data_IF_746508509727
#
_entry.id   IF_746508509727
#
_cell.length_a   1.000
_cell.length_b   1.000
_cell.length_c   1.000
_cell.angle_alpha   90.00
_cell.angle_beta   90.00
_cell.angle_gamma   90.00
#
_symmetry.space_group_name_H-M   'P 1'
#
loop_
_entity.id
_entity.type
_entity.pdbx_description
1 polymer ?
#
# COMPACT_ATOMS: atom_id res chain seq x y z
N UNK A 1 -23.36 6.69 -15.43
CA UNK A 1 -23.64 6.73 -13.83
C UNK A 1 -23.27 5.74 -13.46
N UNK A 2 -24.08 4.57 -13.96
CA UNK A 2 -23.60 3.06 -13.07
C UNK A 2 -22.77 2.92 -13.67
N UNK A 3 -21.92 2.72 -14.34
CA UNK A 3 -20.83 2.27 -15.30
C UNK A 3 -19.69 2.50 -14.20
N UNK A 4 -19.77 4.20 -13.63
CA UNK A 4 -18.80 4.24 -12.72
C UNK A 4 -19.01 3.85 -11.67
N UNK A 5 -20.10 3.70 -10.59
CA UNK A 5 -20.29 3.43 -9.61
C UNK A 5 -20.01 1.50 -9.26
N UNK A 6 -20.28 1.46 -10.80
CA UNK A 6 -19.88 -0.55 -10.54
C UNK A 6 -18.18 -0.39 -10.83
N UNK A 7 -17.54 0.16 -11.04
CA UNK A 7 -16.32 0.16 -11.01
C UNK A 7 -15.97 0.53 -9.32
N UNK A 8 -15.92 1.60 -8.55
CA UNK A 8 -16.05 1.65 -7.85
C UNK A 8 -17.01 0.17 -6.54
N UNK A 9 -17.57 -0.26 -7.01
CA UNK A 9 -18.03 -0.96 -6.19
C UNK A 9 -16.84 -2.46 -6.71
N UNK A 10 -16.37 -2.10 -7.38
CA UNK A 10 -15.84 -3.59 -7.63
C UNK A 10 -14.46 -3.31 -7.21
N UNK A 11 -13.76 -2.32 -7.33
CA UNK A 11 -12.44 -1.96 -6.07
C UNK A 11 -12.77 -2.12 -4.68
N UNK A 12 -14.23 -1.50 -4.46
CA UNK A 12 -14.57 -1.71 -2.55
C UNK A 12 -14.64 -3.04 -2.71
N UNK A 13 -15.22 -3.76 -3.22
CA UNK A 13 -15.31 -5.56 -2.79
C UNK A 13 -14.24 -6.27 -3.17
N UNK A 14 -12.70 -5.89 -3.34
CA UNK A 14 -11.67 -6.48 -3.00
C UNK A 14 -11.36 -6.42 -2.57
N UNK A 15 -11.14 -5.14 -2.26
CA UNK A 15 -10.97 -4.42 -1.00
C UNK A 15 -11.72 -5.78 0.38
N UNK A 16 -13.01 -5.62 0.45
CA UNK A 16 -13.69 -6.34 1.42
C UNK A 16 -13.41 -7.70 1.19
N UNK A 17 -13.12 -8.43 0.09
CA UNK A 17 -12.70 -9.78 0.15
C UNK A 17 -11.62 -9.85 0.53
N UNK A 18 -10.54 -8.89 0.74
CA UNK A 18 -9.28 -8.96 1.46
C UNK A 18 -9.23 -8.83 2.45
N UNK A 19 -10.10 -8.21 3.38
CA UNK A 19 -10.28 -7.80 4.72
C UNK A 19 -10.91 -9.39 5.44
N UNK A 20 -11.75 -9.90 4.76
CA UNK A 20 -12.38 -11.20 4.88
C UNK A 20 -11.23 -11.89 5.10
N UNK A 21 -10.13 -12.15 4.35
CA UNK A 21 -9.45 -13.32 5.02
C UNK A 21 -8.57 -12.72 5.82
N UNK A 22 -8.42 -11.86 5.96
CA UNK A 22 -7.94 -11.51 7.05
C UNK A 22 -8.42 -11.53 8.81
N UNK A 23 -9.62 -11.17 8.49
CA UNK A 23 -10.62 -11.26 9.39
C UNK A 23 -10.17 -12.31 11.04
N UNK A 24 -10.29 -13.64 10.41
CA UNK A 24 -9.98 -14.74 11.48
C UNK A 24 -10.03 -13.97 13.05
N UNK A 25 -9.19 -14.06 13.52
CA UNK A 25 -9.50 -14.02 15.02
C UNK A 25 -8.78 -12.42 15.28
N UNK A 26 -8.96 -11.58 14.25
CA UNK A 26 -8.33 -9.81 14.48
C UNK A 26 -9.55 -8.96 14.99
N UNK A 27 -8.98 -8.31 15.38
CA UNK A 27 -10.76 -6.96 15.81
C UNK A 27 -10.45 -6.62 13.99
N UNK A 28 -11.78 -5.80 14.07
CA UNK A 28 -11.77 -5.18 13.03
C UNK A 28 -11.41 -3.80 12.80
N UNK A 29 -10.56 -3.34 13.54
CA UNK A 29 -9.84 -2.22 13.79
C UNK A 29 -8.42 -2.76 12.95
N UNK A 30 -8.05 -4.00 14.00
CA UNK A 30 -7.21 -4.01 13.21
C UNK A 30 -6.29 -4.57 11.64
N UNK A 31 -7.35 -5.73 11.65
CA UNK A 31 -7.69 -6.22 9.99
C UNK A 31 -8.05 -4.97 8.83
N UNK A 32 -8.35 -4.09 9.20
CA UNK A 32 -8.57 -3.03 8.43
C UNK A 32 -7.21 -1.98 7.88
N UNK A 33 -6.42 -2.21 9.44
CA UNK A 33 -5.43 -1.51 8.99
C UNK A 33 -3.92 -2.45 8.34
N UNK A 34 -3.98 -3.53 8.47
CA UNK A 34 -3.58 -4.25 7.75
C UNK A 34 -3.50 -3.93 5.95
N UNK A 35 -4.80 -4.21 5.74
CA UNK A 35 -5.84 -4.12 4.63
C UNK A 35 -5.20 -2.89 4.03
N UNK A 36 -5.37 -1.74 4.98
CA UNK A 36 -5.45 -0.86 4.49
C UNK A 36 -3.61 0.15 4.04
N UNK A 37 -2.95 -0.84 4.62
CA UNK A 37 -1.43 -0.45 4.45
C UNK A 37 -0.99 -1.42 3.65
N UNK A 38 -1.33 -2.64 3.18
CA UNK A 38 -0.87 -3.23 1.78
C UNK A 38 -1.69 -2.61 0.80
N UNK A 39 -2.92 -2.24 0.53
CA UNK A 39 -3.40 -1.41 -0.44
C UNK A 39 -2.37 0.24 -0.76
N UNK A 40 -2.16 0.46 0.27
CA UNK A 40 -1.44 1.87 0.28
C UNK A 40 -0.26 1.49 -0.53
N UNK A 41 0.98 -0.01 0.39
CA UNK A 41 1.49 -0.25 -0.45
C UNK A 41 1.90 -0.76 -1.93
N UNK A 42 0.56 -1.38 -2.62
CA UNK A 42 0.42 -1.65 -3.69
C UNK A 42 0.38 -0.80 -4.38
N UNK A 43 -0.79 0.56 -4.38
CA UNK A 43 -0.66 1.43 -5.07
C UNK A 43 0.32 2.70 -5.00
N UNK A 44 1.55 2.57 -4.09
CA UNK A 44 3.17 3.05 -3.85
C UNK A 44 3.83 2.43 -5.26
N UNK A 45 3.93 1.11 -5.29
CA UNK A 45 4.42 0.71 -6.22
C UNK A 45 3.81 0.12 -7.59
N UNK A 46 2.55 0.19 -7.61
CA UNK A 46 2.31 0.27 -9.35
C UNK A 46 2.33 1.74 -10.08
N UNK A 47 2.12 2.69 -9.02
CA UNK A 47 2.60 4.50 -9.29
C UNK A 47 4.28 4.14 -9.88
N UNK A 48 4.76 3.81 -8.96
CA UNK A 48 6.25 3.86 -9.45
C UNK A 48 6.85 2.93 -10.45
N UNK A 49 6.26 1.90 -10.97
CA UNK A 49 6.41 0.83 -11.73
C UNK A 49 6.02 1.39 -13.10
N UNK A 50 5.16 2.03 -12.61
CA UNK A 50 3.82 2.70 -14.55
C UNK A 50 5.49 3.67 -15.07
N UNK A 51 5.97 4.49 -14.40
CA UNK A 51 6.73 5.29 -14.26
C UNK A 51 8.70 4.72 -14.66
N UNK A 52 8.67 3.93 -14.11
CA UNK A 52 10.12 3.32 -13.96
C UNK A 52 9.84 2.77 -15.53
N UNK A 53 8.83 2.17 -15.74
CA UNK A 53 8.44 1.06 -17.80
C UNK A 53 8.83 2.12 -18.66
N UNK A 54 8.22 3.27 -18.03
CA UNK A 54 8.25 4.72 -19.07
C UNK A 54 9.75 5.38 -19.15
N UNK A 55 10.42 5.26 -17.97
CA UNK A 55 11.49 5.37 -18.17
C UNK A 55 12.59 4.46 -19.01
N UNK A 56 12.39 3.72 -18.69
CA UNK A 56 13.25 2.37 -19.03
C UNK A 56 12.98 2.17 -20.64
N UNK A 57 11.64 2.11 -21.33
CA UNK A 57 11.11 2.89 -22.92
C UNK A 57 11.73 4.00 -22.97
N UNK A 58 12.44 5.04 -22.44
CA UNK A 58 12.99 6.27 -22.57
C UNK A 58 14.10 5.86 -22.96
N UNK A 59 15.11 4.91 -22.86
CA UNK A 59 16.45 4.40 -23.03
C UNK A 59 17.55 5.41 -22.33
N UNK A 60 17.12 6.25 -21.28
CA UNK A 60 18.22 7.20 -20.92
C UNK A 60 18.82 6.58 -19.30
N UNK A 61 18.42 5.77 -19.06
CA UNK A 61 18.85 5.06 -17.94
C UNK A 61 18.53 6.03 -16.69
N UNK A 62 17.20 6.39 -16.47
CA UNK A 62 16.97 7.00 -15.39
C UNK A 62 16.18 6.54 -14.46
N UNK A 63 15.70 5.22 -14.77
CA UNK A 63 14.81 4.56 -13.85
C UNK A 63 15.25 4.34 -12.29
N UNK A 64 16.49 4.13 -12.14
CA UNK A 64 16.62 4.07 -10.83
C UNK A 64 16.88 6.05 -10.01
N UNK A 65 16.83 6.92 -10.82
CA UNK A 65 17.23 7.88 -10.33
C UNK A 65 15.51 8.88 -9.60
N UNK A 66 16.04 8.87 -8.32
CA UNK A 66 14.67 9.34 -7.36
C UNK A 66 14.38 10.40 -7.88
N UNK A 67 15.10 11.17 -8.24
CA UNK A 67 14.67 13.09 -8.36
C UNK A 67 13.28 12.50 -9.84
N UNK A 68 13.35 11.72 -10.65
CA UNK A 68 12.44 11.51 -11.80
C UNK A 68 11.75 11.29 -11.35
N UNK A 69 11.14 10.80 -10.01
CA UNK A 69 9.83 10.33 -9.39
C UNK A 69 9.35 11.41 -8.59
N UNK A 70 10.31 11.82 -7.71
CA UNK A 70 9.66 12.72 -6.74
C UNK A 70 9.21 14.39 -7.63
N UNK A 71 9.88 14.72 -8.15
CA UNK A 71 9.69 15.97 -9.23
C UNK A 71 8.20 15.69 -9.92
N UNK A 72 7.67 14.34 -10.00
CA UNK A 72 6.38 14.30 -10.31
C UNK A 72 5.75 14.11 -9.31
N UNK A 73 5.68 13.93 -7.88
CA UNK A 73 4.93 13.46 -7.04
C UNK A 73 4.74 12.15 -6.68
N UNK A 74 5.47 11.35 -7.11
CA UNK A 74 5.43 10.04 -7.09
C UNK A 74 6.84 9.41 -6.28
N UNK A 75 5.95 8.66 -5.49
CA UNK A 75 7.22 8.16 -4.56
C UNK A 75 7.86 7.28 -4.90
N UNK A 76 9.56 7.16 -4.29
CA UNK A 76 10.76 6.54 -5.03
C UNK A 76 10.33 5.25 -4.32
N UNK A 77 10.59 4.03 -5.15
CA UNK A 77 10.07 2.84 -4.66
C UNK A 77 11.93 1.83 -4.42
N UNK A 78 12.84 1.47 -3.80
CA UNK A 78 14.02 1.22 -3.89
C UNK A 78 13.81 -0.20 -4.26
N UNK A 79 14.90 -0.44 -4.79
CA UNK A 79 15.09 -2.41 -4.72
C UNK A 79 15.00 -3.32 -3.81
N UNK A 80 14.27 -3.84 -3.56
CA UNK A 80 13.57 -4.83 -2.26
C UNK A 80 12.39 -4.79 -2.25
N UNK A 81 12.00 -3.18 -1.94
CA UNK A 81 10.44 -3.07 -1.49
C UNK A 81 9.39 -2.72 -2.60
N UNK A 82 9.37 -3.13 -3.93
CA UNK A 82 8.55 -3.06 -5.05
C UNK A 82 7.82 -4.29 -4.48
N UNK A 83 6.32 -4.39 -5.35
CA UNK A 83 6.03 -5.12 -4.96
C UNK A 83 5.96 -6.37 -5.70
N UNK A 84 6.90 -6.53 -6.73
CA UNK A 84 7.29 -7.51 -7.49
C UNK A 84 8.08 -8.33 -5.97
N UNK A 85 9.05 -7.73 -5.45
CA UNK A 85 9.93 -8.27 -3.77
C UNK A 85 9.27 -8.51 -3.22
N UNK A 86 7.77 -8.17 -2.57
CA UNK A 86 7.28 -8.40 -1.93
C UNK A 86 6.17 -10.01 -2.27
N UNK A 87 5.51 -9.71 -3.41
CA UNK A 87 4.87 -10.61 -3.90
C UNK A 87 5.71 -12.24 -4.11
N UNK A 88 6.64 -12.17 -4.61
CA UNK A 88 7.61 -13.23 -4.61
C UNK A 88 8.03 -14.06 -3.28
N UNK A 89 7.43 -13.05 -1.92
CA UNK A 89 7.81 -13.75 -1.03
C UNK A 89 6.41 -13.77 -0.15
N UNK A 90 5.41 -13.83 -1.06
CA UNK A 90 4.07 -14.19 -0.23
C UNK A 90 3.66 -15.32 0.53
N UNK A 91 4.67 -16.50 0.18
CA UNK A 91 4.09 -17.60 0.65
C UNK A 91 5.19 -17.99 1.74
N UNK A 92 6.40 -16.77 2.08
CA UNK A 92 7.42 -17.19 2.95
C UNK A 92 6.89 -16.68 4.22
N UNK A 93 7.25 -17.78 5.51
CA UNK A 93 6.67 -17.65 6.84
C UNK A 93 7.19 -15.98 7.04
N UNK A 94 8.42 -15.30 6.84
CA UNK A 94 8.42 -13.83 6.99
C UNK A 94 8.10 -13.29 6.06
N UNK A 95 6.50 -13.36 5.46
CA UNK A 95 6.49 -12.32 4.64
C UNK A 95 5.79 -10.50 5.31
N UNK A 96 5.73 -11.20 6.99
CA UNK A 96 5.78 -9.54 7.65
C UNK A 96 6.81 -9.11 7.88
N UNK A 97 8.00 -9.26 8.09
CA UNK A 97 9.05 -8.79 7.94
C UNK A 97 9.51 -8.29 6.84
N UNK A 98 9.29 -9.18 5.63
CA UNK A 98 9.35 -8.66 4.58
C UNK A 98 8.53 -7.12 3.77
N UNK A 99 7.19 -7.56 4.45
CA UNK A 99 6.27 -5.94 4.10
C UNK A 99 6.88 -4.83 5.03
N UNK A 100 7.33 -5.02 6.39
CA UNK A 100 7.84 -4.32 7.31
C UNK A 100 9.33 -3.32 6.72
N UNK A 101 10.10 -4.64 6.30
CA UNK A 101 11.67 -4.14 5.65
C UNK A 101 10.80 -3.26 4.22
N UNK A 102 10.48 -3.48 3.68
CA UNK A 102 9.50 -2.92 2.43
C UNK A 102 9.15 -0.97 3.07
N UNK A 103 8.53 -1.48 4.02
CA UNK A 103 7.99 0.02 4.36
C UNK A 103 9.08 1.16 4.72
N UNK A 104 9.89 0.80 5.66
CA UNK A 104 11.02 0.93 6.28
C UNK A 104 11.96 1.90 5.02
N UNK A 105 11.95 0.76 4.03
CA UNK A 105 13.30 1.60 3.33
C UNK A 105 12.08 2.28 2.04
N UNK A 106 10.28 2.45 1.94
CA UNK A 106 10.51 3.56 1.44
C UNK A 106 10.27 4.88 2.12
N UNK A 107 10.02 4.50 3.48
CA UNK A 107 10.26 5.94 4.42
C UNK A 107 11.56 6.27 4.14
N UNK A 108 12.47 5.87 4.34
CA UNK A 108 13.96 5.92 4.17
C UNK A 108 13.94 6.86 2.89
N UNK A 109 13.20 6.43 1.48
CA UNK A 109 13.82 7.23 0.32
C UNK A 109 12.37 8.56 0.13
N UNK A 110 11.96 8.25 0.73
CA UNK A 110 10.55 9.75 1.13
C UNK A 110 10.29 10.02 2.56
N UNK A 111 10.99 11.52 2.40
CA UNK A 111 10.86 12.14 3.79
C UNK A 111 9.40 12.47 4.35
N UNK A 112 8.55 12.63 3.13
CA UNK A 112 6.95 12.88 3.39
C UNK A 112 6.15 11.77 4.31
N UNK A 113 6.90 10.42 3.87
CA UNK A 113 6.33 9.24 4.60
C UNK A 113 7.07 9.17 5.88
N UNK A 114 8.15 9.66 6.64
CA UNK A 114 8.54 9.19 7.69
C UNK A 114 7.48 9.25 8.72
N UNK A 115 7.81 8.00 9.38
CA UNK A 115 6.98 7.34 10.49
C UNK A 115 5.76 7.76 10.50
N UNK A 116 4.99 7.38 9.02
CA UNK A 116 4.04 7.51 8.48
C UNK A 116 2.95 5.65 8.17
N UNK A 117 4.34 4.92 7.81
CA UNK A 117 3.81 3.87 7.27
C UNK A 117 3.74 2.50 8.43
N UNK A 118 2.58 1.89 8.37
CA UNK A 118 2.58 0.67 9.22
C UNK A 118 3.99 -0.20 9.26
N UNK A 119 3.87 -0.57 10.45
CA UNK A 119 5.22 -1.49 10.22
C UNK A 119 5.10 -2.71 11.77
N UNK A 120 3.68 -2.99 11.19
CA UNK A 120 3.37 -4.62 12.06
C UNK A 120 2.78 -5.43 11.82
N UNK A 121 3.67 -5.82 10.30
CA UNK A 121 2.80 -7.21 9.55
C UNK A 121 3.72 -8.10 10.44
N UNK A 122 5.05 -8.10 10.81
CA UNK A 122 5.68 -9.11 11.31
C UNK A 122 5.38 -9.74 13.13
N UNK A 123 4.04 -8.59 13.34
CA UNK A 123 3.89 -9.64 14.64
C UNK A 123 3.17 -10.84 14.70
N UNK A 124 3.49 -11.34 15.72
CA UNK A 124 3.18 -12.86 15.83
C UNK A 124 1.44 -12.75 15.61
N UNK A 125 0.37 -12.40 16.11
CA UNK A 125 -0.94 -12.00 16.46
C UNK A 125 -1.15 -12.34 14.71
N UNK A 126 -0.48 -11.55 13.51
CA UNK A 126 -0.76 -11.48 12.50
C UNK A 126 -0.83 -13.02 11.87
N UNK A 127 -1.54 -13.78 11.69
CA UNK A 127 -1.33 -15.00 10.87
C UNK A 127 -0.70 -14.42 9.17
N UNK A 128 0.55 -15.21 9.18
CA UNK A 128 1.49 -15.11 8.01
C UNK A 128 0.84 -15.59 6.55
N UNK A 129 0.22 -16.84 7.00
CA UNK A 129 -0.74 -17.33 5.85
C UNK A 129 -1.33 -16.93 5.16
N UNK A 130 -2.25 -16.08 5.59
CA UNK A 130 -3.47 -15.34 5.60
C UNK A 130 -2.81 -13.91 5.15
N UNK A 131 -1.82 -13.28 5.31
CA UNK A 131 -1.17 -12.34 4.94
C UNK A 131 -0.89 -12.59 3.53
N UNK A 132 0.13 -13.25 3.37
CA UNK A 132 0.70 -13.96 2.18
C UNK A 132 -0.77 -14.25 1.23
N UNK A 133 -2.11 -14.55 1.63
CA UNK A 133 -3.23 -14.83 0.60
C UNK A 133 -3.34 -13.42 0.20
N UNK A 134 -3.48 -12.56 0.93
CA UNK A 134 -3.52 -11.09 0.76
C UNK A 134 -3.32 -10.44 -0.12
N UNK A 135 -1.98 -10.49 -0.29
CA UNK A 135 -0.67 -10.60 -1.24
C UNK A 135 -0.89 -11.08 -2.24
N UNK A 136 -1.04 -11.67 -2.34
CA UNK A 136 -1.63 -12.76 -3.69
C UNK A 136 -2.95 -12.03 -4.19
N UNK A 137 -3.79 -11.95 -3.72
CA UNK A 137 -5.06 -11.05 -4.06
C UNK A 137 -5.04 -9.91 -4.63
N UNK A 138 -3.74 -8.95 -3.68
CA UNK A 138 -3.45 -7.47 -4.64
C UNK A 138 -2.95 -7.94 -5.39
N UNK A 139 -1.85 -8.60 -5.78
CA UNK A 139 -1.06 -8.85 -6.68
C UNK A 139 -1.98 -8.74 -8.28
N UNK A 140 -2.92 -9.26 -8.22
CA UNK A 140 -3.87 -9.54 -9.44
C UNK A 140 -4.90 -8.36 -9.36
N UNK A 141 -4.85 -6.90 -8.59
CA UNK A 141 -5.53 -5.93 -8.79
C UNK A 141 -4.87 -4.96 -8.92
N UNK A 142 -4.78 -4.36 -10.31
CA UNK A 142 -4.48 -3.00 -10.60
C UNK A 142 -4.86 -1.83 -10.26
N UNK A 143 -3.98 -1.40 -9.04
CA UNK A 143 -4.59 -0.12 -8.73
C UNK A 143 -4.02 1.31 -9.46
N UNK A 144 -3.32 1.33 -10.87
CA UNK A 144 -3.41 2.48 -11.62
C UNK A 144 -3.47 1.70 -12.82
N UNK A 145 -4.64 2.51 -13.70
CA UNK A 145 -5.29 2.12 -14.78
C UNK A 145 -5.56 3.44 -15.55
N UNK A 146 -5.49 3.62 -16.64
CA UNK A 146 -5.94 4.28 -17.52
C UNK A 146 -6.76 5.41 -17.17
N UNK A 147 -6.91 6.62 -17.09
CA UNK A 147 -8.25 8.09 -17.31
C UNK A 147 -8.48 7.75 -15.51
N UNK A 148 -10.06 7.45 -15.69
CA UNK A 148 -10.49 8.15 -14.41
C UNK A 148 -10.40 7.40 -13.54
N UNK A 149 -9.74 6.16 -13.28
CA UNK A 149 -9.54 4.98 -12.11
C UNK A 149 -8.24 5.92 -11.61
N UNK A 150 -7.56 6.58 -12.11
CA UNK A 150 -6.69 7.42 -11.70
C UNK A 150 -6.75 8.80 -10.53
N UNK A 151 -8.20 9.19 -10.62
CA UNK A 151 -9.05 9.45 -9.50
C UNK A 151 -9.40 8.92 -8.39
N UNK A 152 -9.89 7.95 -8.45
CA UNK A 152 -10.78 7.01 -7.79
C UNK A 152 -9.60 6.40 -6.68
N UNK A 153 -8.04 5.83 -7.15
CA UNK A 153 -7.03 5.63 -6.69
C UNK A 153 -6.51 7.40 -5.56
N UNK A 154 -6.46 8.11 -6.62
CA UNK A 154 -5.63 9.28 -5.67
C UNK A 154 -6.75 9.53 -3.90
N UNK A 155 -7.90 9.09 -4.35
CA UNK A 155 -8.88 9.12 -3.36
C UNK A 155 -8.79 8.37 -2.33
N UNK A 156 -8.53 6.66 -2.70
CA UNK A 156 -7.91 5.51 -1.82
C UNK A 156 -6.96 5.82 -1.14
N UNK A 157 -5.81 6.73 -2.02
CA UNK A 157 -4.48 6.82 -1.48
C UNK A 157 -4.84 7.50 -0.38
N UNK A 158 -5.56 9.17 -0.76
CA UNK A 158 -5.58 10.30 0.40
C UNK A 158 -6.41 9.74 1.54
N UNK A 159 -7.21 8.74 1.86
CA UNK A 159 -7.96 8.17 2.28
C UNK A 159 -7.42 7.85 3.42
N UNK A 160 -6.39 6.82 2.32
CA UNK A 160 -5.60 5.62 3.34
C UNK A 160 -4.86 6.69 4.29
N UNK A 161 -3.96 7.77 4.40
CA UNK A 161 -3.01 8.50 4.28
C UNK A 161 -3.75 9.24 5.48
N UNK A 162 -4.81 9.75 5.61
CA UNK A 162 -5.73 10.49 6.29
C UNK A 162 -6.09 8.99 7.70
N UNK A 163 -6.06 7.83 7.27
CA UNK A 163 -6.40 6.87 8.44
C UNK A 163 -5.29 6.43 9.10
N UNK A 164 -4.30 6.38 8.63
CA UNK A 164 -3.06 6.45 8.73
C UNK A 164 -2.60 7.47 10.24
N UNK A 165 -2.65 8.46 9.39
CA UNK A 165 -2.70 9.77 10.62
C UNK A 165 -3.63 9.96 11.29
N UNK A 166 -5.23 9.45 11.16
CA UNK A 166 -5.62 9.62 12.55
C UNK A 166 -5.32 8.64 13.62
N UNK A 167 -5.11 7.08 13.20
CA UNK A 167 -4.28 5.92 13.93
C UNK A 167 -3.68 6.33 14.96
N UNK A 168 -2.20 7.43 14.17
CA UNK A 168 -1.10 7.85 15.04
C UNK A 168 -1.56 9.03 16.12
N UNK A 169 -2.76 10.29 14.98
CA UNK A 169 -2.99 10.92 16.41
C UNK A 169 -4.32 9.88 17.72
N UNK A 170 -4.53 8.89 17.47
CA UNK A 170 -5.41 8.86 18.49
C UNK A 170 -4.56 7.84 19.39
N UNK A 171 -3.63 7.52 18.89
CA UNK A 171 -2.62 6.68 19.63
C UNK A 171 -1.86 7.56 20.59
N UNK A 172 -1.32 8.89 20.41
CA UNK A 172 -0.78 10.07 21.19
C UNK A 172 -2.23 11.11 21.44
N UNK A 173 -3.24 10.70 20.69
CA UNK A 173 -4.19 11.57 20.78
C UNK A 173 -5.32 11.35 22.07
N UNK A 174 -4.88 10.38 23.11
CA UNK A 174 -5.94 10.06 23.46
C UNK A 174 -5.75 11.26 24.52
N UNK A 175 -4.76 11.85 24.35
CA UNK A 175 -4.74 12.89 25.90
C UNK A 175 -5.43 14.28 25.41
N UNK A 176 -5.74 13.97 24.24
CA UNK A 176 -6.09 15.06 24.12
C UNK A 176 -7.68 15.21 23.58
N UNK A 177 -8.42 15.63 24.01
CA UNK A 177 -10.19 15.24 23.75
C UNK A 177 -10.33 16.12 22.79
N UNK A 178 -11.24 15.12 21.93
CA UNK A 178 -11.64 15.73 21.03
C UNK A 178 -13.16 16.56 20.86
N UNK A 179 -12.67 17.73 21.09
CA UNK A 179 -14.39 18.26 21.72
C UNK A 179 -14.88 18.85 21.00
#
# INVERSE_FOLDING_TARGET
MAEKNTADIGFEKQIWNAACVLRGNMDASEYKGVVLGLIFLKYISDRFEEKYNQLVADGDGFEEDRDEYTSEGIFFVPAGARWSDVSAKAHDPEIGQVIDDAMRAIEKENARLKDILPKNFARPELDKRRLGEVVDLFTNIKMIEHGSEKDILGRTYEYCLSMFAEQEGKRGGEFFTPS
#
